data_IF_836774776193
#
_entry.id   IF_836774776193
#
_cell.length_a   1.000
_cell.length_b   1.000
_cell.length_c   1.000
_cell.angle_alpha   90.00
_cell.angle_beta   90.00
_cell.angle_gamma   90.00
#
_symmetry.space_group_name_H-M   'P 1'
#
loop_
_entity.id
_entity.type
_entity.pdbx_description
1 polymer ?
#
# COMPACT_ATOMS: atom_id res chain seq x y z
N UNK A 1 -18.13 -18.00 -0.28
CA UNK A 1 -17.56 -16.63 -0.18
C UNK A 1 -16.42 -16.14 -0.94
N UNK A 2 -16.41 -15.15 -1.83
CA UNK A 2 -15.99 -14.47 -2.80
C UNK A 2 -15.40 -13.17 -1.91
N UNK A 3 -14.66 -12.90 -0.75
CA UNK A 3 -14.05 -11.82 0.02
C UNK A 3 -12.67 -11.00 -0.86
N UNK A 4 -13.08 -9.98 -0.71
CA UNK A 4 -12.04 -9.23 -0.79
C UNK A 4 -10.78 -9.38 0.30
N UNK A 5 -9.61 -10.22 -0.56
CA UNK A 5 -9.21 -10.61 0.77
C UNK A 5 -7.30 -9.88 0.75
N UNK A 6 -7.53 -8.09 0.37
CA UNK A 6 -6.89 -7.31 0.43
C UNK A 6 -5.97 -7.39 1.95
N UNK A 7 -6.72 -7.16 2.79
CA UNK A 7 -6.23 -7.15 4.07
C UNK A 7 -5.22 -8.57 4.75
N UNK A 8 -5.83 -9.57 4.06
CA UNK A 8 -4.86 -11.09 4.77
C UNK A 8 -3.43 -11.14 3.47
N UNK A 9 -4.27 -11.08 2.18
CA UNK A 9 -2.73 -11.48 1.32
C UNK A 9 -1.88 -9.61 1.89
N UNK A 10 -2.09 -8.38 2.09
CA UNK A 10 -0.78 -7.76 2.57
C UNK A 10 -0.37 -8.51 3.83
N UNK A 11 -0.53 -8.74 4.77
CA UNK A 11 -0.66 -9.07 6.06
C UNK A 11 0.75 -10.50 5.64
N UNK A 12 -0.04 -11.14 4.86
CA UNK A 12 0.74 -12.74 4.16
C UNK A 12 2.03 -11.70 3.62
N UNK A 13 2.19 -11.02 2.32
CA UNK A 13 3.13 -10.74 1.74
C UNK A 13 4.00 -10.29 2.43
N UNK A 14 3.59 -9.21 3.58
CA UNK A 14 4.39 -8.99 4.62
C UNK A 14 5.62 -9.70 5.60
N UNK A 15 4.49 -10.80 5.85
CA UNK A 15 5.55 -11.54 6.74
C UNK A 15 6.47 -12.90 6.13
N UNK A 16 5.56 -13.04 4.94
CA UNK A 16 6.70 -13.91 4.24
C UNK A 16 7.81 -13.09 3.42
N UNK A 17 7.66 -12.16 2.70
CA UNK A 17 8.66 -11.25 2.09
C UNK A 17 9.65 -11.35 3.33
N UNK A 18 9.26 -10.54 4.89
CA UNK A 18 9.94 -10.29 6.00
C UNK A 18 11.40 -11.50 6.15
N UNK A 19 11.12 -12.77 5.46
CA UNK A 19 12.28 -14.12 5.94
C UNK A 19 13.16 -14.21 4.99
N UNK A 20 13.24 -13.56 3.77
CA UNK A 20 13.80 -13.55 2.68
C UNK A 20 15.44 -12.61 3.20
N UNK A 21 16.16 -12.85 2.76
CA UNK A 21 17.69 -11.95 2.44
C UNK A 21 17.16 -11.04 1.30
N UNK A 22 17.65 -9.82 1.74
CA UNK A 22 17.74 -8.76 0.54
C UNK A 22 17.99 -6.96 1.25
N UNK A 23 18.71 -6.66 0.71
CA UNK A 23 18.95 -5.22 0.84
C UNK A 23 18.04 -4.53 1.72
N UNK A 24 16.55 -4.26 0.86
CA UNK A 24 15.42 -3.82 1.10
C UNK A 24 14.37 -4.69 0.69
N UNK A 25 13.09 -4.56 1.34
CA UNK A 25 11.68 -5.28 0.94
C UNK A 25 10.97 -4.23 0.76
N UNK A 26 10.09 -4.83 -0.73
CA UNK A 26 8.65 -3.59 -1.18
C UNK A 26 7.78 -4.68 -0.71
N UNK A 27 6.52 -3.94 -0.26
CA UNK A 27 5.40 -4.65 -0.41
C UNK A 27 4.45 -3.57 -1.29
N UNK A 28 3.87 -3.41 -2.65
CA UNK A 28 3.31 -2.78 -2.92
C UNK A 28 1.71 -3.21 -3.22
N UNK A 29 0.62 -2.88 -2.89
CA UNK A 29 -0.74 -2.95 -3.37
C UNK A 29 -1.19 -2.01 -4.10
N UNK A 30 -1.80 -3.11 -5.29
CA UNK A 30 -3.08 -2.15 -6.26
C UNK A 30 -4.52 -2.09 -6.01
N UNK A 31 -4.75 -1.42 -6.03
CA UNK A 31 -6.22 -1.48 -5.46
C UNK A 31 -7.33 -0.84 -6.11
N UNK A 32 -8.44 -0.49 -6.72
CA UNK A 32 -9.30 0.29 -6.71
C UNK A 32 -9.81 1.24 -5.93
N UNK A 33 -9.09 1.71 -5.02
CA UNK A 33 -10.13 1.80 -3.46
C UNK A 33 -11.07 1.70 -3.09
N UNK A 34 -11.88 0.12 -3.47
CA UNK A 34 -12.82 -0.03 -2.64
C UNK A 34 -12.84 -0.95 -2.04
N UNK A 35 -12.22 -0.33 -0.45
CA UNK A 35 -11.87 -0.93 0.49
C UNK A 35 -13.42 -0.95 1.43
N UNK A 36 -13.93 -0.13 1.37
CA UNK A 36 -14.78 0.01 2.57
C UNK A 36 -16.08 -0.57 2.01
N UNK A 37 -16.18 -1.01 0.81
CA UNK A 37 -17.27 -1.96 0.17
C UNK A 37 -17.08 -3.34 0.75
N UNK A 38 -15.97 -3.97 1.37
CA UNK A 38 -15.66 -4.90 1.50
C UNK A 38 -15.34 -5.24 3.21
N UNK A 39 -15.86 -3.78 3.33
CA UNK A 39 -15.64 -4.03 5.40
C UNK A 39 -13.95 -3.98 6.05
N UNK A 40 -13.44 -3.37 4.74
CA UNK A 40 -11.73 -3.68 5.00
C UNK A 40 -11.62 -2.22 5.72
N UNK A 41 -11.64 -1.41 7.23
CA UNK A 41 -11.00 -0.92 7.26
C UNK A 41 -9.92 0.34 7.19
N UNK A 42 -9.96 1.44 7.56
CA UNK A 42 -8.49 1.97 6.91
C UNK A 42 -7.60 1.88 7.60
N UNK A 43 -8.00 1.78 9.16
CA UNK A 43 -6.85 1.63 10.31
C UNK A 43 -6.24 0.74 10.34
N UNK A 44 -6.94 -0.45 10.12
CA UNK A 44 -6.82 -2.09 9.71
C UNK A 44 -5.92 -2.56 8.76
N UNK A 45 -5.78 -1.41 7.92
CA UNK A 45 -5.39 -1.78 6.28
C UNK A 45 -3.83 -0.73 6.58
N UNK A 46 -3.67 0.12 7.15
CA UNK A 46 -2.83 1.06 7.64
C UNK A 46 -1.98 -0.30 8.85
N UNK A 47 -2.50 -1.07 9.66
CA UNK A 47 -1.48 -1.63 10.47
C UNK A 47 -0.90 -2.76 9.92
N UNK A 48 -1.86 -3.06 8.74
CA UNK A 48 -1.18 -4.39 7.63
C UNK A 48 0.18 -3.55 7.01
N UNK A 49 -0.38 -2.53 6.54
CA UNK A 49 1.49 -1.92 5.44
C UNK A 49 2.25 -1.87 6.40
N UNK A 50 2.02 -1.85 7.77
CA UNK A 50 3.26 -1.16 8.79
C UNK A 50 3.31 -2.88 9.68
N UNK A 51 2.77 -3.42 9.17
CA UNK A 51 3.16 -5.06 10.44
C UNK A 51 4.56 -5.16 10.46
N UNK A 52 5.50 -4.85 9.82
CA UNK A 52 6.95 -5.32 10.10
C UNK A 52 7.73 -4.12 9.51
N UNK A 53 8.45 -3.41 10.16
CA UNK A 53 9.22 -2.20 10.05
C UNK A 53 10.55 -2.91 9.11
N UNK A 54 10.45 -4.76 8.74
CA UNK A 54 11.96 -4.75 8.28
C UNK A 54 11.49 -4.49 6.23
N UNK A 55 9.97 -4.01 6.15
CA UNK A 55 9.47 -4.49 5.38
C UNK A 55 8.66 -2.58 4.68
N UNK A 56 8.81 -2.19 3.71
CA UNK A 56 8.13 -1.16 3.07
C UNK A 56 7.03 -1.51 2.80
N UNK A 57 5.78 -1.40 3.27
CA UNK A 57 4.56 -1.21 2.70
C UNK A 57 3.74 0.00 2.30
N UNK A 58 3.45 -0.18 0.85
CA UNK A 58 2.67 1.20 0.19
C UNK A 58 1.47 0.83 -0.57
N UNK A 59 0.60 1.47 -0.43
CA UNK A 59 -0.47 1.22 -1.25
C UNK A 59 -1.23 2.31 -2.48
N UNK A 60 -1.01 1.80 -3.61
CA UNK A 60 -1.21 2.73 -5.41
C UNK A 60 -3.05 2.45 -5.30
N UNK A 61 -3.56 3.18 -5.37
CA UNK A 61 -5.35 3.72 -5.39
C UNK A 61 -5.21 3.63 -7.14
N UNK A 62 -5.94 2.68 -7.89
CA UNK A 62 -5.93 2.72 -9.50
C UNK A 62 -7.79 3.69 -9.00
N UNK A 63 -7.44 4.55 -10.01
CA UNK A 63 -8.80 5.69 -9.92
C UNK A 63 -9.65 6.11 -8.25
N UNK A 64 -10.40 6.42 -8.37
CA UNK A 64 -11.64 6.94 -7.01
C UNK A 64 -13.15 6.58 -7.56
N UNK A 65 -13.80 6.16 -7.02
CA UNK A 65 -15.29 6.84 -6.50
C UNK A 65 -15.30 7.83 -5.90
N UNK A 66 -15.29 8.80 -6.43
CA UNK A 66 -15.33 10.37 -5.40
C UNK A 66 -14.36 10.39 -4.53
N UNK A 67 -14.39 10.94 -3.45
CA UNK A 67 -13.04 11.57 -2.38
C UNK A 67 -12.66 9.87 -1.56
N UNK A 68 -12.85 8.65 -2.27
CA UNK A 68 -12.36 7.61 -1.17
C UNK A 68 -10.93 7.57 -1.03
N UNK A 69 -10.72 7.57 -2.43
CA UNK A 69 -8.51 6.99 -2.31
C UNK A 69 -7.99 8.63 -1.51
N UNK A 70 -8.91 9.75 -1.64
CA UNK A 70 -8.22 11.21 -0.78
C UNK A 70 -8.55 10.69 0.62
N UNK A 71 -9.41 10.37 1.14
CA UNK A 71 -9.69 9.98 2.17
C UNK A 71 -9.04 8.78 3.18
N UNK A 72 -8.60 7.78 2.27
CA UNK A 72 -7.54 6.80 2.64
C UNK A 72 -6.18 7.14 2.76
N UNK A 73 -5.85 8.33 1.88
CA UNK A 73 -4.06 8.88 1.93
C UNK A 73 -4.25 9.45 2.82
N UNK A 74 -5.31 10.04 3.41
CA UNK A 74 -5.36 11.02 5.07
C UNK A 74 -4.91 9.59 5.94
N UNK A 75 -5.48 8.69 6.13
CA UNK A 75 -6.22 7.81 6.87
C UNK A 75 -4.69 6.72 7.42
N UNK A 76 -3.50 6.62 6.37
CA UNK A 76 -2.74 5.71 6.15
C UNK A 76 -1.20 7.04 6.50
N UNK A 77 -0.25 6.04 6.71
CA UNK A 77 0.95 7.08 6.92
C UNK A 77 1.67 7.69 6.16
N UNK A 78 1.99 8.59 6.26
CA UNK A 78 2.34 9.76 5.24
C UNK A 78 3.62 8.57 4.34
N UNK A 79 2.89 9.51 3.46
CA UNK A 79 4.52 8.49 2.02
C UNK A 79 4.03 7.48 1.90
N UNK A 80 3.00 6.47 2.27
CA UNK A 80 2.54 5.10 2.53
C UNK A 80 1.33 4.98 1.28
N UNK A 81 0.91 5.67 0.76
CA UNK A 81 -0.18 5.75 -0.11
C UNK A 81 0.04 6.52 -1.34
N UNK A 82 -0.55 6.12 -1.85
CA UNK A 82 -0.35 7.31 -3.60
C UNK A 82 -2.19 7.04 -4.46
N UNK A 83 -2.43 7.82 -5.10
CA UNK A 83 -3.17 7.64 -5.97
C UNK A 83 -3.27 7.93 -7.75
N UNK A 84 -3.68 6.97 -8.31
CA UNK A 84 -3.55 7.30 -9.92
C UNK A 84 -4.32 6.86 -10.62
N UNK A 85 -4.84 8.32 -11.08
CA UNK A 85 -6.30 8.63 -11.81
C UNK A 85 -6.01 8.05 -13.23
N UNK A 86 -4.79 7.80 -13.85
CA UNK A 86 -4.80 7.02 -14.92
C UNK A 86 -3.48 6.12 -14.65
N UNK A 87 -3.16 5.17 -15.37
CA UNK A 87 -2.51 4.18 -14.98
C UNK A 87 -1.10 4.43 -15.74
N UNK A 88 -0.78 5.45 -16.55
CA UNK A 88 0.08 5.93 -17.03
C UNK A 88 1.12 6.73 -15.70
N UNK A 89 0.29 6.50 -14.83
CA UNK A 89 1.22 7.28 -13.64
C UNK A 89 1.92 6.65 -12.51
N UNK A 90 1.57 5.40 -12.88
CA UNK A 90 2.05 4.21 -11.74
C UNK A 90 3.63 4.10 -11.96
N UNK A 91 4.17 4.31 -13.16
CA UNK A 91 5.90 4.10 -13.47
C UNK A 91 6.42 5.48 -12.71
N UNK A 92 5.84 6.63 -12.32
CA UNK A 92 6.28 7.32 -11.80
C UNK A 92 5.90 7.28 -10.56
N UNK A 93 4.84 6.88 -9.82
CA UNK A 93 4.42 6.59 -8.33
C UNK A 93 5.90 5.69 -7.98
N UNK A 94 5.77 4.43 -8.66
CA UNK A 94 6.96 3.47 -8.40
C UNK A 94 8.34 4.43 -8.29
N UNK A 95 8.87 5.05 -9.13
CA UNK A 95 10.03 5.49 -8.61
C UNK A 95 9.95 6.96 -7.72
N UNK A 96 8.91 7.69 -7.51
CA UNK A 96 8.85 8.13 -6.19
C UNK A 96 9.01 7.31 -4.88
N UNK A 97 8.17 5.55 -4.97
CA UNK A 97 8.67 5.65 -3.32
C UNK A 97 9.95 4.77 -3.32
N UNK A 98 10.87 4.22 -4.65
CA UNK A 98 11.84 3.93 -4.54
C UNK A 98 12.70 4.99 -4.11
N UNK A 99 12.57 6.20 -4.47
CA UNK A 99 13.70 7.50 -4.22
C UNK A 99 13.17 7.50 -2.79
N UNK A 100 11.93 7.59 -2.41
CA UNK A 100 11.76 8.12 -1.18
C UNK A 100 12.15 7.11 0.31
N UNK A 101 12.46 5.78 -0.29
CA UNK A 101 12.99 4.74 0.61
C UNK A 101 14.76 5.38 0.57
N UNK A 102 14.86 4.87 -0.72
CA UNK A 102 16.74 5.12 -0.69
C UNK A 102 17.29 6.48 0.37
N UNK A 103 16.40 7.71 0.48
CA UNK A 103 16.85 8.86 1.11
C UNK A 103 16.41 8.63 2.54
N UNK A 104 15.68 7.49 3.09
CA UNK A 104 15.53 7.51 4.46
C UNK A 104 16.25 6.38 5.23
N UNK A 105 17.15 5.55 4.46
CA UNK A 105 17.71 4.28 4.53
C UNK A 105 19.14 5.46 4.88
N UNK A 106 19.33 6.25 4.08
CA UNK A 106 20.98 7.01 4.40
C UNK A 106 21.09 7.74 5.54
#
# INVERSE_FOLDING_TARGET
>A
MSGDYTLEGTEYAIKELAREEADEHFVIVLSDANLERYGIRPDRFASALTSNPQVNGFAIFIGSLGDQADRLQRTLPAGRSFVAMDTKQIPQILQQIFTSTMLSSA
#
